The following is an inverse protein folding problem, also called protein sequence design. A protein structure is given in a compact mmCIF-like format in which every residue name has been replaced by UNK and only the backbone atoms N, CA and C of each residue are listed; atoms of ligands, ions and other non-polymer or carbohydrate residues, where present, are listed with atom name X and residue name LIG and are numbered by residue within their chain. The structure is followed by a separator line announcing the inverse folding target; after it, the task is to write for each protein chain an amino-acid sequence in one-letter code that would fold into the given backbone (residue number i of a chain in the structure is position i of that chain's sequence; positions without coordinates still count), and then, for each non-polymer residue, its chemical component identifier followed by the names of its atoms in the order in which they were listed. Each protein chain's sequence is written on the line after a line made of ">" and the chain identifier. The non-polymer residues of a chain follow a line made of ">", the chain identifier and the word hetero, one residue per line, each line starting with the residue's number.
data_IF_227980076141
#
_entry.id   IF_227980076141
#
_cell.length_a   1.000
_cell.length_b   1.000
_cell.length_c   1.000
_cell.angle_alpha   90.00
_cell.angle_beta   90.00
_cell.angle_gamma   90.00
#
_symmetry.space_group_name_H-M   'P 1'
#
loop_
_entity.id
_entity.type
_entity.pdbx_description
1 polymer ?
#
# COMPACT_ATOMS: atom_id res chain seq x y z
N UNK A 1 -12.10 15.44 10.29
CA UNK A 1 -10.85 16.91 9.50
C UNK A 1 -11.38 17.62 10.76
N UNK A 2 -10.44 17.73 11.42
CA UNK A 2 -10.50 19.00 12.98
C UNK A 2 -9.20 20.29 11.85
N UNK A 3 -9.98 21.24 11.76
CA UNK A 3 -8.74 22.63 12.32
C UNK A 3 -7.41 22.76 11.29
N UNK A 4 -7.22 23.87 10.75
CA UNK A 4 -6.36 24.81 10.51
C UNK A 4 -6.99 25.92 9.72
N UNK A 5 -6.75 27.07 10.34
CA UNK A 5 -7.75 28.43 10.57
C UNK A 5 -6.33 28.41 10.79
N UNK A 6 -5.78 29.98 10.25
CA UNK A 6 -5.24 31.31 9.93
C UNK A 6 -3.68 30.75 9.59
N UNK A 7 -3.10 31.30 8.59
CA UNK A 7 -2.88 32.91 8.54
C UNK A 7 -3.03 33.02 7.14
N UNK A 8 -3.54 34.15 6.70
CA UNK A 8 -3.47 35.47 5.57
C UNK A 8 -2.99 36.54 6.10
N UNK A 9 -1.89 36.73 5.70
CA UNK A 9 -1.61 38.49 5.08
C UNK A 9 -0.67 38.92 4.08
N UNK A 10 -1.18 38.85 2.99
CA UNK A 10 -1.73 40.36 2.51
C UNK A 10 -0.59 41.34 3.15
N UNK A 11 -0.10 41.51 1.70
CA UNK A 11 0.62 43.03 1.54
C UNK A 11 0.57 43.34 -0.12
N UNK A 12 -0.17 44.47 -0.29
CA UNK A 12 -0.32 44.48 -1.63
C UNK A 12 0.50 45.85 -1.68
N UNK A 13 1.41 45.91 -3.21
CA UNK A 13 1.38 46.74 -4.04
C UNK A 13 2.43 46.83 -4.93
N UNK A 14 2.51 47.58 -6.37
CA UNK A 14 2.90 47.01 -7.38
C UNK A 14 4.23 47.90 -7.85
N UNK A 15 4.50 47.36 -9.15
CA UNK A 15 5.48 48.28 -10.08
C UNK A 15 5.73 47.47 -11.69
N UNK A 16 5.01 48.29 -12.67
CA UNK A 16 5.15 47.85 -14.15
C UNK A 16 6.42 48.29 -14.43
N UNK A 17 6.87 46.81 -15.24
CA UNK A 17 7.57 47.70 -16.31
C UNK A 17 7.65 46.42 -17.40
N UNK A 18 6.87 46.82 -18.98
CA UNK A 18 7.38 46.13 -19.86
C UNK A 18 8.54 45.11 -20.45
N UNK A 19 8.25 44.37 -21.42
CA UNK A 19 9.06 43.50 -21.86
C UNK A 19 8.53 42.14 -22.72
N UNK A 20 8.28 42.61 -24.18
CA UNK A 20 8.07 41.79 -25.09
C UNK A 20 9.15 40.78 -25.64
N UNK A 21 9.37 39.53 -25.33
CA UNK A 21 9.86 38.84 -26.54
C UNK A 21 9.06 37.00 -26.56
N UNK A 22 8.37 37.34 -27.66
CA UNK A 22 8.15 35.68 -28.24
C UNK A 22 9.40 34.54 -28.35
N UNK A 23 8.94 33.72 -27.45
CA UNK A 23 9.93 32.26 -27.90
C UNK A 23 9.10 31.07 -28.38
N UNK A 24 8.66 30.64 -29.09
CA UNK A 24 7.70 29.59 -28.92
C UNK A 24 8.36 27.93 -28.53
N UNK A 25 7.94 28.14 -26.99
CA UNK A 25 7.82 26.93 -26.33
C UNK A 25 6.90 25.76 -27.16
N UNK A 26 6.66 25.64 -28.41
CA UNK A 26 5.89 24.55 -28.91
C UNK A 26 6.61 22.62 -27.34
N UNK A 27 5.88 22.82 -26.67
CA UNK A 27 5.72 21.43 -25.83
C UNK A 27 5.20 20.54 -26.92
N UNK A 28 5.99 19.85 -26.92
CA UNK A 28 5.66 18.35 -27.40
C UNK A 28 4.77 17.92 -26.20
N UNK A 29 3.23 17.84 -26.66
CA UNK A 29 2.66 16.99 -25.94
C UNK A 29 3.21 15.58 -25.88
N UNK A 30 4.06 15.61 -24.91
CA UNK A 30 4.16 13.55 -24.81
C UNK A 30 2.34 12.99 -24.18
N UNK A 31 1.81 12.35 -24.82
CA UNK A 31 0.45 12.24 -24.61
C UNK A 31 1.06 10.85 -23.94
N UNK A 32 1.29 10.71 -22.58
CA UNK A 32 1.37 9.92 -21.42
C UNK A 32 -0.16 9.24 -21.69
N UNK A 33 -0.03 8.30 -22.52
CA UNK A 33 -1.10 7.08 -22.43
C UNK A 33 -1.19 6.73 -21.44
N UNK A 34 -2.09 6.32 -20.47
CA UNK A 34 -2.64 6.19 -18.96
C UNK A 34 -1.69 4.46 -19.68
N UNK A 35 -1.13 3.77 -18.44
CA UNK A 35 -0.30 2.58 -18.50
C UNK A 35 -1.76 1.70 -18.68
N UNK A 36 -2.73 1.66 -19.52
CA UNK A 36 -3.72 0.38 -19.99
C UNK A 36 -3.28 -0.83 -19.72
N UNK A 37 -2.14 -1.43 -20.00
CA UNK A 37 -1.09 -2.61 -20.06
C UNK A 37 -0.26 -2.93 -18.87
N UNK A 38 -0.23 -2.61 -17.76
CA UNK A 38 0.66 -2.71 -16.76
C UNK A 38 -0.11 -4.32 -16.10
N UNK A 39 0.91 -5.36 -16.38
CA UNK A 39 0.99 -6.54 -15.68
C UNK A 39 1.79 -6.86 -14.81
N UNK A 40 1.66 -7.82 -13.64
CA UNK A 40 2.57 -7.85 -12.63
C UNK A 40 3.03 -9.67 -12.99
N UNK A 41 4.03 -9.53 -13.85
CA UNK A 41 4.76 -10.57 -13.80
C UNK A 41 5.03 -11.86 -12.59
N UNK A 42 5.00 -11.20 -11.52
CA UNK A 42 4.68 -12.15 -10.24
C UNK A 42 3.98 -12.28 -9.24
N UNK A 43 2.43 -11.42 -9.54
CA UNK A 43 1.63 -11.55 -8.93
C UNK A 43 0.95 -12.49 -9.18
N UNK A 44 0.12 -13.08 -7.85
CA UNK A 44 -0.46 -14.36 -8.78
C UNK A 44 -2.13 -13.82 -9.01
N UNK A 45 -2.77 -14.56 -9.66
CA UNK A 45 -4.41 -14.04 -9.64
C UNK A 45 -5.05 -15.20 -9.41
N UNK A 46 -4.75 -16.11 -8.11
CA UNK A 46 -5.74 -16.97 -7.37
C UNK A 46 -4.71 -16.74 -6.11
N UNK A 47 -5.85 -16.97 -5.15
CA UNK A 47 -5.09 -16.76 -3.43
C UNK A 47 -4.18 -18.22 -3.35
N UNK A 48 -3.27 -18.14 -2.82
CA UNK A 48 -2.35 -18.89 -2.47
C UNK A 48 -2.79 -19.54 -0.96
N UNK A 49 -3.61 -19.14 -0.43
CA UNK A 49 -4.33 -19.72 0.63
C UNK A 49 -4.86 -21.27 0.82
N UNK A 50 -4.75 -21.91 1.28
CA UNK A 50 -5.78 -23.02 1.01
C UNK A 50 -6.70 -23.42 2.07
N UNK A 51 -7.78 -23.82 1.76
CA UNK A 51 -9.27 -23.65 2.27
C UNK A 51 -8.86 -24.48 3.76
N UNK A 52 -8.19 -25.45 3.76
CA UNK A 52 -8.25 -26.31 5.43
C UNK A 52 -7.70 -25.85 6.28
N UNK A 53 -6.80 -24.39 5.77
CA UNK A 53 -6.53 -23.12 6.38
C UNK A 53 -7.07 -22.28 7.01
N UNK A 54 -8.16 -21.88 6.07
CA UNK A 54 -9.23 -20.46 6.33
C UNK A 54 -9.38 -20.04 7.87
N UNK A 55 -9.26 -21.03 8.52
CA UNK A 55 -10.07 -20.46 10.17
C UNK A 55 -8.73 -21.40 10.88
N UNK A 56 -7.42 -20.93 10.75
CA UNK A 56 -6.88 -21.26 11.79
C UNK A 56 -5.82 -20.58 11.44
N UNK A 57 -4.32 -20.44 12.50
CA UNK A 57 -3.31 -19.87 12.39
C UNK A 57 -2.46 -19.95 11.22
N UNK A 58 -2.26 -21.44 10.78
CA UNK A 58 -1.74 -21.54 9.17
C UNK A 58 -2.66 -20.64 8.38
N UNK A 59 -1.71 -21.08 7.31
CA UNK A 59 -2.24 -20.05 5.66
C UNK A 59 -1.27 -18.79 5.50
N UNK A 60 -1.79 -18.37 4.23
CA UNK A 60 -0.97 -17.16 3.83
C UNK A 60 -1.58 -15.89 4.50
N UNK A 61 -0.52 -14.85 5.41
CA UNK A 61 -1.00 -13.36 5.34
C UNK A 61 -0.20 -12.63 4.75
N UNK A 62 -0.82 -11.50 3.96
CA UNK A 62 -0.14 -10.23 3.38
C UNK A 62 -0.41 -9.04 3.67
N UNK A 63 0.47 -8.15 3.48
CA UNK A 63 0.35 -6.72 4.10
C UNK A 63 1.54 -5.82 3.31
N UNK A 64 1.22 -4.41 3.31
CA UNK A 64 1.72 -3.36 3.61
C UNK A 64 2.76 -3.04 4.37
N UNK A 65 3.82 -2.36 4.25
CA UNK A 65 4.69 -1.71 5.39
C UNK A 65 4.88 0.02 5.03
N UNK A 66 4.54 0.20 6.00
CA UNK A 66 3.94 1.71 6.05
C UNK A 66 5.18 2.53 6.97
N UNK A 67 5.39 3.37 6.12
CA UNK A 67 6.84 4.45 6.36
C UNK A 67 7.67 4.60 5.57
N UNK A 68 7.85 3.67 4.94
CA UNK A 68 8.75 3.16 3.97
C UNK A 68 8.35 2.42 2.58
N UNK A 69 7.05 2.13 2.25
CA UNK A 69 6.89 1.29 1.18
C UNK A 69 7.61 0.51 0.85
N UNK A 70 6.53 -0.81 1.15
CA UNK A 70 6.91 -2.06 1.00
C UNK A 70 5.82 -2.91 1.21
N UNK A 71 6.28 -4.33 0.78
CA UNK A 71 5.14 -5.66 1.01
C UNK A 71 5.46 -6.48 2.08
N UNK A 72 4.58 -7.38 2.51
CA UNK A 72 5.46 -8.44 3.13
C UNK A 72 3.99 -9.44 3.00
N UNK A 73 4.63 -10.98 2.55
CA UNK A 73 3.67 -12.12 2.28
C UNK A 73 4.41 -13.02 3.63
N UNK A 74 3.65 -13.64 4.48
CA UNK A 74 4.05 -14.87 5.30
C UNK A 74 2.81 -15.90 5.52
N UNK A 75 4.34 -17.00 5.15
CA UNK A 75 3.41 -18.67 5.32
C UNK A 75 3.38 -19.15 6.07
N UNK A 76 2.53 -19.42 6.85
CA UNK A 76 2.62 -20.01 8.00
C UNK A 76 1.52 -21.73 8.06
N UNK A 77 2.76 -23.05 7.32
CA UNK A 77 2.70 -23.79 7.36
C UNK A 77 1.09 -24.27 6.38
N UNK A 78 1.44 -23.24 4.79
CA UNK A 78 0.47 -23.49 4.02
C UNK A 78 0.60 -24.63 3.01
N UNK A 79 0.22 -26.02 3.52
CA UNK A 79 0.61 -26.88 2.72
C UNK A 79 1.86 -27.85 3.04
N UNK A 80 2.92 -27.34 3.27
CA UNK A 80 4.27 -27.24 4.12
C UNK A 80 4.33 -27.24 5.74
N UNK A 81 5.44 -27.84 5.93
CA UNK A 81 6.00 -27.68 7.25
C UNK A 81 6.62 -26.07 7.37
N UNK A 82 6.73 -25.20 6.61
CA UNK A 82 7.55 -24.15 6.33
C UNK A 82 6.93 -22.85 7.12
N UNK A 83 7.84 -22.01 7.67
CA UNK A 83 6.91 -20.89 8.49
C UNK A 83 8.61 -19.58 7.85
N UNK A 84 7.65 -19.12 7.12
CA UNK A 84 8.60 -17.93 6.10
C UNK A 84 7.89 -16.83 5.85
N UNK A 85 8.57 -15.75 5.55
CA UNK A 85 8.11 -14.63 4.98
C UNK A 85 9.00 -13.89 4.05
N UNK A 86 8.18 -13.35 2.88
CA UNK A 86 9.03 -12.48 2.30
C UNK A 86 8.17 -11.51 2.20
N UNK A 87 9.70 -10.34 2.35
CA UNK A 87 9.30 -8.86 3.01
C UNK A 87 9.97 -8.28 1.14
N UNK A 88 9.64 -7.13 0.55
CA UNK A 88 9.61 -6.52 -0.16
C UNK A 88 10.00 -5.09 0.23
N UNK A 89 10.76 -4.35 0.43
CA UNK A 89 11.51 -3.25 0.77
C UNK A 89 12.05 -2.18 0.05
N UNK A 90 11.61 -0.99 0.07
CA UNK A 90 13.26 -0.86 -1.34
C UNK A 90 13.20 -0.80 -2.88
N UNK A 91 12.42 -1.41 -3.06
CA UNK A 91 12.71 -2.78 -4.24
C UNK A 91 13.81 -3.81 -3.80
N UNK A 92 13.69 -4.38 -3.06
CA UNK A 92 14.65 -5.33 -2.08
C UNK A 92 14.09 -6.27 -1.56
N UNK A 93 13.80 -7.65 -2.21
CA UNK A 93 13.31 -8.63 -1.61
C UNK A 93 14.40 -9.32 -0.13
N UNK A 94 13.76 -10.05 0.65
CA UNK A 94 14.44 -9.74 1.97
C UNK A 94 13.62 -11.01 2.48
N UNK A 95 14.53 -12.47 2.34
CA UNK A 95 13.47 -13.66 3.24
C UNK A 95 13.85 -13.48 4.49
N UNK A 96 12.62 -14.28 5.38
CA UNK A 96 12.36 -14.17 6.74
C UNK A 96 11.99 -15.78 6.71
N UNK A 97 12.71 -16.03 8.13
CA UNK A 97 12.34 -17.41 8.39
C UNK A 97 11.95 -17.34 10.02
N UNK A 98 11.02 -18.15 10.63
CA UNK A 98 10.92 -18.37 12.13
C UNK A 98 10.89 -20.33 12.52
N UNK A 99 11.45 -20.27 13.25
CA UNK A 99 11.35 -21.84 14.27
C UNK A 99 10.26 -22.34 15.11
N UNK A 100 9.20 -20.92 15.46
CA UNK A 100 8.39 -21.29 16.29
C UNK A 100 7.69 -22.48 16.08
N UNK A 101 7.23 -23.33 16.37
CA UNK A 101 6.37 -24.44 16.08
C UNK A 101 5.01 -23.67 16.18
N UNK A 102 3.75 -24.18 15.22
CA UNK A 102 2.29 -24.11 15.77
C UNK A 102 2.03 -25.12 16.61
N UNK A 103 1.31 -24.74 17.50
CA UNK A 103 0.20 -25.42 18.46
C UNK A 103 -1.18 -25.59 18.40
N UNK A 104 -1.52 -26.49 17.80
CA UNK A 104 -3.00 -26.61 17.77
C UNK A 104 -4.12 -25.90 18.69
N UNK A 105 -4.97 -24.86 18.29
CA UNK A 105 -5.95 -24.51 19.14
C UNK A 105 -5.66 -23.55 19.85
N UNK A 106 -4.17 -22.95 19.68
CA UNK A 106 -3.49 -21.65 20.55
C UNK A 106 -3.48 -20.10 19.33
N UNK A 107 -3.51 -19.27 19.75
CA UNK A 107 -3.37 -18.13 19.20
C UNK A 107 -1.59 -18.44 18.58
N UNK A 108 -0.77 -17.56 17.66
CA UNK A 108 0.52 -17.81 17.10
C UNK A 108 1.15 -16.45 17.22
N UNK A 109 2.09 -16.82 18.04
CA UNK A 109 3.22 -15.13 18.18
C UNK A 109 4.36 -16.01 17.60
N UNK A 110 5.36 -15.18 16.60
CA UNK A 110 6.60 -15.81 16.31
C UNK A 110 7.36 -14.11 15.89
N UNK A 111 8.46 -14.54 16.42
CA UNK A 111 10.05 -13.27 15.58
C UNK A 111 10.12 -14.26 14.46
N UNK A 112 10.17 -13.48 13.22
CA UNK A 112 10.99 -13.63 12.01
C UNK A 112 12.42 -12.86 12.02
N UNK A 113 13.49 -13.47 11.34
CA UNK A 113 14.24 -12.99 11.26
C UNK A 113 15.32 -13.28 9.72
N UNK A 114 16.02 -12.01 9.46
CA UNK A 114 16.34 -12.47 7.84
C UNK A 114 18.17 -11.22 8.01
N UNK A 115 17.89 -10.86 6.89
CA UNK A 115 19.06 -9.94 6.69
C UNK A 115 18.59 -8.70 5.39
N UNK A 116 18.77 -7.53 5.90
CA UNK A 116 18.60 -6.20 4.43
C UNK A 116 19.34 -5.52 4.91
N UNK A 117 20.08 -5.45 3.60
CA UNK A 117 21.48 -4.63 3.17
C UNK A 117 22.49 -4.81 3.96
N UNK A 118 22.68 -5.70 4.25
CA UNK A 118 24.00 -7.03 4.94
C UNK A 118 23.52 -6.49 6.28
N UNK A 119 22.91 -5.74 7.27
CA UNK A 119 22.17 -5.73 8.53
C UNK A 119 21.08 -6.72 9.02
N UNK A 120 21.25 -7.43 9.97
CA UNK A 120 19.94 -8.46 10.50
C UNK A 120 18.95 -7.47 10.64
N UNK A 121 17.82 -7.74 10.86
CA UNK A 121 16.52 -7.51 11.05
C UNK A 121 15.66 -8.46 11.88
N UNK A 122 14.36 -7.94 12.58
CA UNK A 122 13.55 -8.72 13.17
C UNK A 122 12.50 -8.46 13.16
N UNK A 123 11.42 -9.17 13.10
CA UNK A 123 9.82 -8.69 13.29
C UNK A 123 9.04 -9.68 13.67
N UNK A 124 8.50 -9.54 14.94
CA UNK A 124 7.05 -9.95 15.83
C UNK A 124 5.50 -9.79 15.20
N UNK A 125 5.35 -11.42 14.62
CA UNK A 125 4.01 -11.10 13.61
C UNK A 125 3.04 -12.32 15.14
N UNK A 126 2.11 -11.85 14.89
CA UNK A 126 1.21 -12.28 16.24
C UNK A 126 -0.42 -12.74 15.31
N UNK A 127 -1.13 -13.76 15.54
CA UNK A 127 -2.49 -13.89 15.32
C UNK A 127 -3.27 -14.65 15.89
N UNK A 128 -4.54 -14.19 16.29
CA UNK A 128 -5.34 -14.83 16.90
C UNK A 128 -5.36 -17.14 16.12
N UNK A 129 -6.32 -17.25 17.21
CA UNK A 129 -6.25 -19.27 17.01
C UNK A 129 -6.85 -18.86 15.91
N UNK A 130 -8.43 -18.57 15.23
CA UNK A 130 -8.98 -18.30 13.83
C UNK A 130 -7.85 -18.38 12.95
N UNK A 131 -6.50 -17.38 12.91
CA UNK A 131 -6.23 -16.88 11.83
C UNK A 131 -6.53 -15.34 12.17
N UNK A 132 -7.85 -15.16 12.57
CA UNK A 132 -8.03 -13.38 12.52
C UNK A 132 -6.90 -12.56 13.68
N UNK A 133 -7.52 -11.00 12.96
CA UNK A 133 -6.68 -10.22 13.34
C UNK A 133 -4.90 -9.98 13.52
N UNK A 134 -4.54 -10.42 12.27
CA UNK A 134 -2.77 -10.37 12.07
C UNK A 134 -2.37 -9.39 12.34
N UNK A 135 -1.38 -9.06 13.12
CA UNK A 135 -0.72 -8.04 13.62
C UNK A 135 0.77 -8.37 13.46
N UNK A 136 1.98 -6.84 13.09
CA UNK A 136 3.21 -6.71 13.88
C UNK A 136 3.47 -6.14 15.29
N UNK A 137 3.71 -6.85 16.03
CA UNK A 137 3.77 -6.48 17.25
C UNK A 137 5.28 -5.93 17.91
N UNK A 138 6.15 -5.84 17.05
CA UNK A 138 7.00 -5.32 16.83
C UNK A 138 8.04 -5.80 15.91
N UNK A 139 9.00 -4.52 15.28
CA UNK A 139 9.86 -4.68 13.98
C UNK A 139 11.16 -4.08 14.49
N UNK A 140 12.25 -4.52 14.18
CA UNK A 140 13.70 -3.83 14.14
C UNK A 140 14.25 -3.64 12.57
N UNK A 141 14.13 -2.98 11.26
CA UNK A 141 14.62 -2.62 10.29
C UNK A 141 15.67 -1.35 10.63
N UNK A 142 17.30 -1.80 10.31
CA UNK A 142 17.95 -1.04 10.29
C UNK A 142 17.64 0.78 8.96
N UNK A 143 17.19 1.50 9.23
CA UNK A 143 17.24 2.76 8.18
C UNK A 143 15.33 2.90 8.25
N UNK A 144 14.53 2.38 8.60
CA UNK A 144 13.29 2.69 8.63
C UNK A 144 12.57 2.23 10.16
N UNK A 145 12.94 3.95 11.15
CA UNK A 145 12.64 3.29 12.31
C UNK A 145 11.01 3.77 11.74
N UNK A 146 10.10 3.22 12.94
CA UNK A 146 8.49 3.29 13.45
C UNK A 146 7.91 3.00 11.82
N UNK A 147 8.23 2.06 11.75
CA UNK A 147 8.15 0.83 10.57
C UNK A 147 6.68 0.49 11.01
N UNK A 148 5.26 0.80 10.57
CA UNK A 148 3.99 0.01 10.89
C UNK A 148 3.60 -0.66 9.58
N UNK A 149 3.15 -2.42 10.37
CA UNK A 149 2.55 -2.97 9.07
C UNK A 149 1.23 -3.11 8.85
N UNK A 150 0.06 -3.10 7.91
CA UNK A 150 -1.27 -3.55 7.95
C UNK A 150 -0.98 -4.98 6.96
N UNK A 151 -1.81 -5.78 8.05
CA UNK A 151 -1.58 -7.47 7.53
C UNK A 151 -3.45 -7.87 7.09
N UNK A 152 -3.54 -8.41 6.18
CA UNK A 152 -4.65 -9.23 6.50
C UNK A 152 -4.49 -10.55 6.23
N UNK A 153 -5.11 -11.69 6.82
CA UNK A 153 -5.21 -13.61 5.82
C UNK A 153 -5.95 -13.40 5.14
N UNK A 154 -4.75 -14.13 4.03
CA UNK A 154 -5.87 -14.78 2.63
C UNK A 154 -6.47 -15.76 2.99
N UNK A 155 -7.59 -16.26 2.04
CA UNK A 155 -8.57 -16.97 2.45
C UNK A 155 -8.64 -17.71 0.79
N UNK A 156 -8.86 -19.08 0.63
CA UNK A 156 -9.02 -20.01 -0.26
C UNK A 156 -9.75 -19.24 -1.48
N UNK A 157 -10.60 -18.63 -1.12
CA UNK A 157 -11.48 -17.77 -1.79
C UNK A 157 -11.57 -16.35 -1.86
N UNK A 158 -10.57 -15.39 -0.97
CA UNK A 158 -10.35 -13.97 -1.12
C UNK A 158 -9.21 -13.84 -1.30
N UNK A 159 -8.58 -13.63 -2.26
CA UNK A 159 -7.19 -12.97 -2.65
C UNK A 159 -6.95 -11.38 -1.85
N UNK A 160 -5.67 -11.41 -1.56
CA UNK A 160 -5.06 -10.02 -1.06
C UNK A 160 -4.33 -9.76 -2.06
N UNK A 161 -4.65 -8.42 -2.63
CA UNK A 161 -3.54 -7.84 -3.59
C UNK A 161 -3.00 -6.50 -3.03
N UNK A 162 -1.35 -5.79 -3.27
CA UNK A 162 -1.19 -5.00 -3.01
C UNK A 162 -0.69 -4.21 -4.43
N UNK A 163 -1.08 -2.94 -4.13
CA UNK A 163 -1.09 -1.99 -5.12
C UNK A 163 0.16 -0.45 -4.60
N UNK A 164 1.14 -0.20 -5.57
CA UNK A 164 2.04 0.72 -4.60
C UNK A 164 1.81 1.50 -6.14
N UNK A 165 1.80 3.27 -5.76
CA UNK A 165 1.63 4.58 -6.52
C UNK A 165 2.36 6.17 -6.06
N UNK A 166 1.96 6.74 -6.80
CA UNK A 166 1.94 8.08 -6.49
C UNK A 166 0.93 8.71 -6.67
N UNK A 167 0.36 9.90 -5.83
CA UNK A 167 -0.58 10.65 -6.03
C UNK A 167 -0.18 11.95 -6.37
N UNK A 168 -0.75 13.08 -7.10
CA UNK A 168 0.02 14.54 -7.22
C UNK A 168 -1.85 15.26 -7.13
N UNK A 169 -1.27 16.65 -6.40
CA UNK A 169 -2.62 17.38 -6.11
C UNK A 169 -2.36 18.78 -6.91
N UNK A 170 -3.39 18.91 -7.37
CA UNK A 170 -2.72 20.12 -8.66
C UNK A 170 -2.42 21.92 -8.05
N UNK A 171 -2.41 21.63 -6.57
CA UNK A 171 -1.67 22.52 -6.24
C UNK A 171 -0.12 22.87 -5.84
N UNK A 172 0.32 21.42 -6.50
CA UNK A 172 1.67 21.33 -6.23
C UNK A 172 2.18 20.02 -5.14
N UNK A 173 1.21 19.29 -4.38
CA UNK A 173 1.29 18.59 -3.35
C UNK A 173 1.74 16.75 -4.07
N UNK A 174 2.35 16.44 -3.84
CA UNK A 174 2.75 15.26 -4.05
C UNK A 174 3.25 14.24 -3.13
N UNK A 175 3.21 12.83 -2.96
CA UNK A 175 3.30 11.92 -2.50
C UNK A 175 3.12 10.32 -3.45
N UNK A 176 3.41 9.21 -2.57
CA UNK A 176 3.17 7.85 -2.65
C UNK A 176 1.50 7.11 -1.44
N UNK A 177 1.64 6.20 -2.20
CA UNK A 177 0.32 5.67 -1.78
C UNK A 177 0.93 3.70 -1.67
N UNK A 178 0.13 3.22 -0.85
CA UNK A 178 0.41 2.03 -0.96
C UNK A 178 -1.25 1.32 -0.38
N UNK A 179 -1.95 0.85 -1.17
CA UNK A 179 -3.17 0.15 -1.23
C UNK A 179 -3.15 -1.32 -1.16
N UNK A 180 -4.17 -1.62 -0.31
CA UNK A 180 -4.22 -3.69 0.01
C UNK A 180 -6.12 -3.44 -0.14
N UNK A 181 -6.10 -4.50 -1.18
CA UNK A 181 -7.71 -4.72 -1.64
C UNK A 181 -8.26 -6.25 -1.53
N UNK A 182 -9.02 -6.94 -1.72
CA UNK A 182 -9.91 -8.30 -2.18
C UNK A 182 -10.96 -7.53 -2.64
N UNK A 183 -10.69 -8.10 -3.89
CA UNK A 183 -12.23 -7.90 -5.13
C UNK A 183 -12.76 -8.58 -4.88
N UNK A 184 -13.34 -10.05 -4.05
CA UNK A 184 -13.97 -11.07 -3.54
C UNK A 184 -14.47 -10.32 -2.39
N UNK A 185 -14.38 -9.96 -1.82
CA UNK A 185 -14.78 -9.03 -0.85
C UNK A 185 -15.26 -7.43 -0.62
N UNK A 186 -14.99 -6.94 -2.08
CA UNK A 186 -15.04 -5.62 -2.37
C UNK A 186 -14.61 -4.54 -1.59
N UNK A 187 -13.57 -4.68 -0.79
CA UNK A 187 -12.70 -4.11 -0.02
C UNK A 187 -11.37 -3.83 -0.43
N UNK A 188 -10.71 -2.53 0.32
CA UNK A 188 -9.81 -2.26 0.14
C UNK A 188 -9.26 -0.94 0.98
N UNK A 189 -7.96 -1.06 1.63
CA UNK A 189 -7.10 -0.59 2.58
C UNK A 189 -6.09 0.81 1.85
N UNK A 190 -6.08 1.64 2.28
CA UNK A 190 -4.64 2.33 1.84
C UNK A 190 -4.36 3.36 2.73
N UNK A 191 -2.34 3.54 2.45
CA UNK A 191 -1.88 4.58 3.65
C UNK A 191 -1.17 5.28 2.51
N UNK A 192 -0.96 6.36 2.25
CA UNK A 192 -0.61 7.75 1.88
C UNK A 192 0.65 8.54 2.78
N UNK A 193 1.78 8.89 2.08
CA UNK A 193 2.82 9.74 2.70
C UNK A 193 3.23 10.66 1.66
N UNK A 194 3.11 12.12 2.15
CA UNK A 194 3.64 13.26 1.20
C UNK A 194 5.00 13.10 1.41
N UNK A 195 5.85 13.33 0.29
CA UNK A 195 7.20 13.83 -0.12
C UNK A 195 7.52 14.76 0.84
N UNK A 196 8.89 14.73 1.61
CA UNK A 196 9.38 15.18 2.31
C UNK A 196 8.85 15.05 4.04
N UNK A 197 7.69 14.42 3.77
CA UNK A 197 6.81 14.10 5.17
C UNK A 197 7.50 13.41 6.04
N UNK A 198 7.32 13.18 7.25
CA UNK A 198 7.53 11.98 8.21
C UNK A 198 5.68 11.28 8.77
N UNK A 199 4.55 11.91 8.14
CA UNK A 199 3.33 11.21 8.73
C UNK A 199 2.71 10.85 7.69
N UNK A 200 1.82 9.71 7.98
CA UNK A 200 1.16 9.12 7.12
C UNK A 200 -0.25 9.32 7.41
N UNK A 201 -1.08 9.25 6.21
CA UNK A 201 -2.20 8.92 6.33
C UNK A 201 -2.98 7.78 6.35
N UNK A 202 -3.98 7.40 6.53
CA UNK A 202 -4.69 5.92 6.12
C UNK A 202 -6.05 5.79 6.01
N UNK A 203 -6.91 5.21 5.91
CA UNK A 203 -8.33 4.84 5.08
C UNK A 203 -8.65 3.43 4.84
N UNK A 204 -10.15 3.75 4.42
CA UNK A 204 -10.48 2.48 4.20
C UNK A 204 -11.98 2.86 2.77
N UNK A 205 -11.75 1.91 2.07
CA UNK A 205 -13.30 1.87 0.73
C UNK A 205 -13.77 1.00 0.60
N UNK A 206 -14.67 0.85 -0.28
CA UNK A 206 -15.07 -0.32 -0.63
C UNK A 206 -15.11 -0.11 -2.88
N UNK A 207 -14.66 -1.54 -3.24
CA UNK A 207 -14.96 -1.65 -4.75
C UNK A 207 -16.13 -2.05 -5.08
N UNK A 208 -16.49 -1.44 -5.89
CA UNK A 208 -18.07 -1.51 -6.96
C UNK A 208 -17.62 -2.63 -8.13
N UNK A 209 -18.79 -3.19 -8.63
CA UNK A 209 -18.74 -3.90 -9.60
C UNK A 209 -18.00 -3.84 -11.07
N UNK A 210 -17.60 -2.50 -11.13
CA UNK A 210 -17.24 -2.21 -12.37
C UNK A 210 -15.32 -1.69 -12.14
N UNK A 211 -15.16 -2.32 -10.88
CA UNK A 211 -13.93 -2.34 -10.20
C UNK A 211 -13.22 -0.73 -9.83
N UNK A 212 -13.90 -0.35 -9.72
CA UNK A 212 -13.60 1.23 -9.23
C UNK A 212 -13.30 1.40 -7.68
N UNK A 213 -12.75 1.94 -7.13
CA UNK A 213 -12.07 2.41 -5.51
C UNK A 213 -13.37 3.45 -5.36
N UNK A 214 -14.07 3.36 -4.19
CA UNK A 214 -14.97 4.12 -3.73
C UNK A 214 -14.10 4.67 -2.35
N UNK A 215 -14.54 6.23 -2.16
CA UNK A 215 -14.06 6.54 -0.72
C UNK A 215 -14.94 7.47 -0.43
N UNK A 216 -16.28 7.93 0.82
CA UNK A 216 -16.53 8.24 1.06
C UNK A 216 -17.92 8.53 0.06
N UNK A 217 -18.38 7.32 -0.90
CA UNK A 217 -19.22 7.86 -1.64
C UNK A 217 -19.21 8.26 -2.97
N UNK A 218 -17.55 8.75 -3.35
CA UNK A 218 -16.70 9.23 -4.37
C UNK A 218 -16.43 8.13 -4.97
N UNK A 219 -16.04 7.95 -6.10
CA UNK A 219 -15.02 7.11 -6.87
C UNK A 219 -13.37 7.89 -6.81
N UNK A 220 -12.82 7.08 -6.46
CA UNK A 220 -11.34 8.00 -6.33
C UNK A 220 -10.85 7.48 -7.43
N UNK A 221 -10.77 6.07 -8.18
CA UNK A 221 -10.04 5.14 -8.85
C UNK A 221 -10.38 3.94 -9.76
N UNK A 222 -10.12 3.95 -10.34
CA UNK A 222 -10.19 2.27 -11.53
C UNK A 222 -9.29 1.04 -11.63
N UNK A 223 -9.36 0.46 -10.83
CA UNK A 223 -8.34 -0.76 -11.63
C UNK A 223 -8.54 -1.59 -13.14
N UNK A 224 -8.00 -1.56 -13.87
CA UNK A 224 -7.53 -2.05 -14.69
C UNK A 224 -6.64 -3.42 -14.92
N UNK A 225 -7.00 -4.34 -14.67
CA UNK A 225 -5.81 -5.85 -14.84
C UNK A 225 -4.99 -5.20 -13.27
N UNK A 226 -3.59 -5.15 -13.56
CA UNK A 226 -2.45 -4.70 -12.50
C UNK A 226 -2.59 -3.27 -12.38
N UNK A 227 -3.21 -2.87 -13.79
CA UNK A 227 -3.11 -1.24 -12.91
C UNK A 227 -4.06 -0.43 -12.72
N UNK A 228 -3.76 1.01 -11.89
CA UNK A 228 -4.95 1.36 -10.91
C UNK A 228 -4.43 3.04 -11.17
N UNK A 229 -5.61 3.71 -11.51
CA UNK A 229 -5.53 5.36 -11.84
C UNK A 229 -6.73 5.99 -11.64
N UNK A 230 -6.87 7.30 -11.32
CA UNK A 230 -7.90 7.94 -10.80
C UNK A 230 -7.41 9.23 -10.74
N UNK A 231 -8.51 10.16 -11.09
CA UNK A 231 -8.52 11.72 -11.11
C UNK A 231 -9.81 11.82 -10.44
N UNK A 232 -9.86 12.72 -9.18
CA UNK A 232 -11.29 13.00 -8.45
C UNK A 232 -10.72 14.68 -7.74
N UNK A 233 -11.69 14.96 -6.76
CA UNK A 233 -11.47 16.15 -6.21
C UNK A 233 -12.00 16.04 -4.69
N UNK A 234 -10.88 16.62 -3.71
CA UNK A 234 -11.07 16.28 -2.48
C UNK A 234 -12.03 17.90 -1.77
N UNK A 235 -12.06 17.72 -0.56
CA UNK A 235 -12.95 18.36 -0.19
C UNK A 235 -12.73 19.83 -0.34
N UNK A 236 -11.72 20.63 -0.65
CA UNK A 236 -11.31 21.65 -1.21
C UNK A 236 -11.27 22.11 -2.45
N UNK A 237 -12.05 21.13 -3.21
CA UNK A 237 -11.82 20.94 -4.75
C UNK A 237 -11.12 20.98 -5.22
N UNK A 238 -9.85 20.81 -4.91
CA UNK A 238 -8.34 20.28 -5.55
C UNK A 238 -8.30 18.91 -6.02
N UNK A 239 -7.73 18.93 -7.66
CA UNK A 239 -7.92 18.05 -8.29
C UNK A 239 -6.72 17.18 -7.35
N UNK A 240 -7.11 15.82 -7.18
CA UNK A 240 -5.80 14.76 -6.76
C UNK A 240 -5.93 13.73 -7.89
N UNK A 241 -4.57 13.49 -9.01
CA UNK A 241 -4.19 12.33 -9.59
C UNK A 241 -4.16 11.66 -8.90
N UNK A 242 -3.84 10.11 -9.32
CA UNK A 242 -3.21 9.07 -8.74
C UNK A 242 -3.04 7.62 -9.69
N UNK A 243 -1.62 7.06 -9.78
CA UNK A 243 -1.55 6.55 -10.36
C UNK A 243 -0.56 5.50 -9.45
N UNK A 244 -0.88 4.06 -10.07
CA UNK A 244 -0.45 2.81 -9.09
C UNK A 244 -0.23 1.62 -9.87
N UNK A 245 0.05 0.34 -9.73
CA UNK A 245 0.53 -0.50 -9.91
C UNK A 245 0.52 -1.55 -8.89
N UNK A 246 -0.14 -2.79 -9.05
CA UNK A 246 0.46 -4.09 -8.40
C UNK A 246 1.91 -4.66 -8.30
N UNK A 247 1.99 -4.90 -6.59
CA UNK A 247 3.11 -5.34 -6.38
C UNK A 247 2.97 -6.64 -5.73
N UNK A 248 1.37 -6.87 -5.03
CA UNK A 248 1.13 -8.10 -4.26
C UNK A 248 0.01 -8.82 -5.03
#
# INVERSE_FOLDING_TARGET
>A
MKNLKRLIALLILPVFFTGMISLLFSCSKDDDAPAVNYVCATCKTTPDALAANDASVKGVYKGIVVGSTGTISINIQNGSSTITATMVLDGVSVALTSNVAVVNGQAYVAPFTGTFNGSPISMTFSVGMSGGSPTMVSSSIPGHPNTVFQLFKETSTSMIESFEGTYAVSDGEKGTFNILLSRSLMKWGYVVKENGQTSTDSGSGTINGSSQLILDSKVIATIAGDALDGSFKDSNNKTITITGKRTL
#
